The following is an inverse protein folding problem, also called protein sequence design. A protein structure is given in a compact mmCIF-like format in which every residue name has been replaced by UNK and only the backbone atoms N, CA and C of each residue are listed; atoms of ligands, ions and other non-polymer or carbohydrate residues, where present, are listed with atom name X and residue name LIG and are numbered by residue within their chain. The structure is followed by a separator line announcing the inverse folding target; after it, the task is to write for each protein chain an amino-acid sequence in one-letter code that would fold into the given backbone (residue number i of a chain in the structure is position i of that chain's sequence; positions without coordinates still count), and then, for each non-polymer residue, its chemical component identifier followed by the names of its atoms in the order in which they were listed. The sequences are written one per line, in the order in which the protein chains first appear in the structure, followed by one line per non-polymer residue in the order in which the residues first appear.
data_IF_445477239905
#
_entry.id   IF_445477239905
#
_cell.length_a   1.000
_cell.length_b   1.000
_cell.length_c   1.000
_cell.angle_alpha   90.00
_cell.angle_beta   90.00
_cell.angle_gamma   90.00
#
_symmetry.space_group_name_H-M   'P 1'
#
loop_
_entity.id
_entity.type
_entity.pdbx_description
1 polymer ?
#
# COMPACT_ATOMS: atom_id res chain seq x y z
N UNK A 1 5.36 6.57 20.89
CA UNK A 1 5.69 7.46 19.53
C UNK A 1 6.32 6.02 18.48
N UNK A 2 5.49 6.36 17.32
CA UNK A 2 5.89 5.65 16.45
C UNK A 2 7.25 6.01 15.97
N UNK A 3 8.44 5.26 15.63
CA UNK A 3 9.58 5.89 15.79
C UNK A 3 9.51 5.78 13.62
N UNK A 4 9.96 6.37 13.37
CA UNK A 4 9.73 6.59 11.77
C UNK A 4 11.13 6.41 11.28
N UNK A 5 11.44 5.24 10.74
CA UNK A 5 12.88 4.63 10.24
C UNK A 5 13.32 5.67 9.46
N UNK A 6 14.82 6.09 9.37
CA UNK A 6 15.67 6.69 8.78
C UNK A 6 15.84 6.51 6.80
N UNK A 7 15.63 7.56 6.14
CA UNK A 7 15.76 6.84 4.78
C UNK A 7 16.95 5.90 4.48
N UNK A 8 17.99 5.76 5.53
CA UNK A 8 19.16 4.85 5.62
C UNK A 8 18.69 3.51 5.65
N UNK A 9 17.62 3.47 6.65
CA UNK A 9 16.87 1.75 7.36
C UNK A 9 16.48 1.46 6.26
N UNK A 10 15.91 2.13 5.24
CA UNK A 10 14.66 1.78 4.16
C UNK A 10 15.02 1.37 3.00
N UNK A 11 16.67 1.75 2.25
CA UNK A 11 17.89 1.02 1.76
C UNK A 11 18.74 0.28 1.95
N UNK A 12 19.00 -0.11 3.43
CA UNK A 12 19.06 -1.26 3.72
C UNK A 12 18.48 -2.32 3.61
N UNK A 13 16.96 -2.32 3.38
CA UNK A 13 15.97 -3.23 3.55
C UNK A 13 15.52 -3.98 2.19
N UNK A 14 15.40 -2.55 1.74
CA UNK A 14 15.58 -3.52 -0.23
C UNK A 14 16.73 -4.61 -0.48
N UNK A 15 17.98 -3.89 -0.39
CA UNK A 15 19.21 -4.44 -0.32
C UNK A 15 18.66 -6.31 0.01
N UNK A 16 18.19 -7.01 0.77
CA UNK A 16 17.80 -7.70 1.57
C UNK A 16 17.11 -8.75 0.63
N UNK A 17 16.01 -7.89 -0.09
CA UNK A 17 15.03 -8.89 -0.36
C UNK A 17 15.16 -9.61 -2.07
N UNK A 18 14.87 -10.64 -2.49
CA UNK A 18 15.14 -11.21 -3.60
C UNK A 18 15.00 -10.71 -4.86
N UNK A 19 15.66 -10.64 -6.06
CA UNK A 19 15.52 -10.02 -7.37
C UNK A 19 14.11 -10.07 -7.41
N UNK A 20 13.41 -10.93 -7.47
CA UNK A 20 11.63 -11.13 -8.18
C UNK A 20 11.05 -9.62 -6.69
N UNK A 21 11.42 -9.90 -5.70
CA UNK A 21 10.65 -9.21 -4.56
C UNK A 21 11.10 -7.55 -5.24
N UNK A 22 12.17 -7.14 -5.60
CA UNK A 22 12.57 -6.29 -5.87
C UNK A 22 11.44 -5.70 -7.23
N UNK A 23 11.56 -6.82 -7.98
CA UNK A 23 10.87 -6.35 -9.08
C UNK A 23 9.33 -5.63 -9.11
N UNK A 24 8.87 -6.75 -8.23
CA UNK A 24 7.63 -6.86 -7.75
C UNK A 24 7.00 -5.34 -7.30
N UNK A 25 8.33 -5.01 -6.26
CA UNK A 25 7.91 -3.86 -5.58
C UNK A 25 8.24 -2.70 -6.65
N UNK A 26 9.01 -2.32 -7.89
CA UNK A 26 9.03 -1.67 -8.70
C UNK A 26 7.77 -1.56 -9.39
N UNK A 27 7.40 -2.67 -9.90
CA UNK A 27 5.85 -2.89 -10.94
C UNK A 27 4.57 -2.21 -9.99
N UNK A 28 4.54 -3.00 -8.58
CA UNK A 28 3.38 -2.11 -7.81
C UNK A 28 3.59 0.01 -8.05
N UNK A 29 5.04 0.20 -7.49
CA UNK A 29 5.32 1.72 -7.56
C UNK A 29 4.84 2.28 -8.70
N UNK A 30 5.09 2.10 -9.70
CA UNK A 30 4.72 2.33 -11.12
C UNK A 30 3.42 2.00 -11.75
N UNK A 31 2.66 1.06 -11.01
CA UNK A 31 1.00 1.02 -11.23
C UNK A 31 0.21 2.14 -10.43
N UNK A 32 0.53 2.25 -8.99
CA UNK A 32 0.36 3.34 -8.26
C UNK A 32 0.88 4.59 -8.99
N UNK A 33 1.94 4.98 -9.47
CA UNK A 33 2.06 6.29 -10.36
C UNK A 33 1.13 6.60 -11.41
N UNK A 34 1.19 5.34 -11.75
CA UNK A 34 0.76 5.64 -13.58
C UNK A 34 -0.57 5.52 -13.57
N UNK A 35 -1.15 4.76 -12.89
CA UNK A 35 -2.60 3.90 -13.12
C UNK A 35 -3.27 5.05 -12.16
N UNK A 36 -2.71 5.12 -10.77
CA UNK A 36 -3.80 5.99 -9.96
C UNK A 36 -3.54 7.39 -9.81
N UNK A 37 -2.46 7.79 -10.54
CA UNK A 37 -1.79 9.15 -10.64
C UNK A 37 -1.72 9.52 -9.13
N UNK A 38 -1.38 8.56 -7.95
CA UNK A 38 -0.53 8.57 -7.03
C UNK A 38 0.45 9.30 -6.96
N UNK A 39 1.81 10.42 -6.49
CA UNK A 39 2.79 10.79 -6.03
C UNK A 39 3.30 9.72 -5.10
N UNK A 40 4.92 10.00 -5.42
CA UNK A 40 5.53 9.42 -4.39
C UNK A 40 5.73 7.82 -3.49
N UNK A 41 5.22 6.82 -4.65
CA UNK A 41 5.00 5.68 -3.63
C UNK A 41 6.20 4.92 -2.98
N UNK A 42 5.99 4.80 -1.53
CA UNK A 42 7.23 3.51 -1.37
C UNK A 42 6.14 2.83 -0.17
N UNK A 43 7.00 1.95 -0.42
CA UNK A 43 6.68 0.63 0.56
C UNK A 43 6.66 1.38 2.17
N UNK A 44 5.66 0.27 2.58
CA UNK A 44 5.10 0.88 4.33
C UNK A 44 5.43 -0.23 4.70
N UNK A 45 4.79 -1.55 4.44
CA UNK A 45 4.90 -2.56 4.86
C UNK A 45 4.15 -3.95 4.02
N UNK A 46 4.07 -5.00 4.56
CA UNK A 46 3.46 -6.58 3.49
C UNK A 46 2.81 -6.83 4.56
N UNK A 47 1.93 -7.84 4.97
CA UNK A 47 0.98 -8.60 5.97
C UNK A 47 0.97 -10.09 4.44
N UNK A 48 0.26 -11.25 4.87
CA UNK A 48 0.14 -12.49 4.56
C UNK A 48 -0.80 -11.88 3.18
N UNK A 49 -1.22 -11.45 3.04
CA UNK A 49 -2.48 -10.96 1.79
C UNK A 49 -1.80 -9.95 0.84
N UNK A 50 -0.53 -9.67 1.03
CA UNK A 50 -0.28 -8.31 0.31
C UNK A 50 1.07 -7.44 0.49
N UNK A 51 1.03 -6.38 -0.35
CA UNK A 51 1.95 -5.27 0.29
C UNK A 51 1.33 -3.75 0.37
N UNK A 52 1.65 -3.07 1.08
CA UNK A 52 1.26 -1.88 1.67
C UNK A 52 1.75 -0.68 1.17
N UNK A 53 1.72 0.22 0.64
CA UNK A 53 2.54 1.54 0.43
C UNK A 53 2.25 2.65 0.75
N UNK A 54 3.04 3.68 1.03
CA UNK A 54 2.56 5.43 1.24
C UNK A 54 2.32 5.59 0.04
N UNK A 55 1.66 6.47 -0.46
CA UNK A 55 1.86 7.52 -1.65
C UNK A 55 0.94 8.84 -1.23
N UNK A 56 0.68 9.67 -2.21
CA UNK A 56 0.01 11.04 -1.98
C UNK A 56 -0.42 11.64 -3.18
N UNK A 57 -1.77 12.09 -2.85
CA UNK A 57 -2.74 12.21 -3.94
C UNK A 57 -2.24 13.38 -4.09
N UNK A 58 -3.41 14.32 -5.66
CA UNK A 58 -2.24 15.62 -5.91
C UNK A 58 -2.34 16.59 -5.12
N UNK A 59 -3.11 16.55 -3.68
CA UNK A 59 -3.31 17.89 -2.99
C UNK A 59 -2.55 17.55 -2.04
N UNK A 60 -1.28 16.75 -2.05
CA UNK A 60 -0.31 16.12 -0.67
C UNK A 60 -1.13 15.54 0.36
N UNK A 61 -2.13 14.88 0.30
CA UNK A 61 -2.10 14.22 1.15
C UNK A 61 -2.27 12.45 0.69
N UNK A 62 -1.77 12.34 1.91
CA UNK A 62 -1.08 11.08 2.29
C UNK A 62 -2.23 9.73 2.18
N UNK A 63 -1.92 8.77 1.34
CA UNK A 63 -2.71 7.66 1.20
C UNK A 63 -2.23 6.24 1.55
N UNK A 64 -2.90 5.14 1.93
CA UNK A 64 -2.54 3.48 1.77
C UNK A 64 -3.28 3.05 0.80
N UNK A 65 -2.02 2.42 0.10
CA UNK A 65 -2.46 1.58 -1.15
C UNK A 65 -1.31 -0.34 -0.37
N UNK A 66 -2.84 -0.84 -0.87
CA UNK A 66 -2.69 -2.41 -0.52
C UNK A 66 -2.99 -2.76 -1.79
N UNK A 67 -1.68 -3.78 -2.71
CA UNK A 67 -1.45 -4.27 -3.49
C UNK A 67 -1.24 -5.72 -3.32
N UNK A 68 -2.28 -6.81 -3.90
CA UNK A 68 -2.25 -7.96 -3.34
C UNK A 68 -2.92 -8.63 -5.19
N UNK A 69 -2.31 -9.98 -4.87
CA UNK A 69 -2.71 -11.18 -6.32
C UNK A 69 -3.89 -11.02 -6.20
N UNK A 70 -4.66 -10.44 -7.75
CA UNK A 70 -6.14 -11.24 -8.04
C UNK A 70 -6.34 -12.50 -7.75
N UNK A 71 -5.70 -13.73 -7.81
CA UNK A 71 -6.31 -14.69 -7.18
C UNK A 71 -6.50 -14.65 -6.37
N UNK A 72 -5.68 -14.22 -5.24
CA UNK A 72 -5.92 -14.13 -3.48
C UNK A 72 -7.17 -13.17 -3.08
N UNK A 73 -7.49 -12.70 -4.18
CA UNK A 73 -8.75 -11.55 -3.82
C UNK A 73 -10.34 -12.37 -3.60
N UNK A 74 -10.35 -12.20 -2.58
CA UNK A 74 -11.85 -12.85 -1.94
C UNK A 74 -12.95 -11.85 -2.06
N UNK A 75 -13.93 -12.20 -2.46
CA UNK A 75 -15.52 -11.75 -2.90
C UNK A 75 -15.78 -10.79 -1.63
N UNK A 76 -15.07 -11.82 -0.28
CA UNK A 76 -15.33 -11.06 0.89
C UNK A 76 -14.69 -9.98 1.44
N UNK A 77 -13.35 -9.47 0.98
CA UNK A 77 -12.57 -8.40 1.16
C UNK A 77 -13.34 -7.01 0.26
N UNK A 78 -13.60 -7.78 -0.71
CA UNK A 78 -14.65 -6.52 -1.58
C UNK A 78 -15.83 -6.14 -0.68
N UNK A 79 -16.39 -7.28 -0.31
CA UNK A 79 -17.92 -6.88 0.50
C UNK A 79 -17.76 -6.13 1.91
N UNK A 80 -16.59 -6.58 2.37
CA UNK A 80 -16.10 -5.99 3.57
C UNK A 80 -15.61 -4.47 3.81
N UNK A 81 -14.89 -3.93 2.28
CA UNK A 81 -14.42 -2.88 1.79
C UNK A 81 -16.18 -2.02 1.78
N UNK A 82 -16.87 -2.20 0.83
CA UNK A 82 -17.63 -1.65 0.50
C UNK A 82 -18.59 -1.64 2.13
N UNK A 83 -18.89 -2.18 2.54
CA UNK A 83 -19.85 -2.22 4.11
C UNK A 83 -18.32 -1.06 5.53
N UNK A 84 -17.41 -1.12 4.52
CA UNK A 84 -16.84 -0.35 6.00
C UNK A 84 -16.69 1.00 5.49
N UNK A 85 -16.88 1.67 4.23
CA UNK A 85 -17.13 2.84 3.52
C UNK A 85 -19.07 2.81 4.38
N UNK A 86 -19.69 2.55 5.09
CA UNK A 86 -21.27 2.78 4.97
C UNK A 86 -21.34 2.70 6.32
N UNK A 87 -20.05 2.75 7.30
CA UNK A 87 -20.17 3.00 9.16
C UNK A 87 -20.34 4.10 9.23
N UNK A 88 -20.95 5.02 9.82
CA UNK A 88 -20.84 6.19 10.49
C UNK A 88 -20.36 6.45 11.66
N UNK A 89 -18.68 5.80 11.65
CA UNK A 89 -17.97 5.69 12.82
C UNK A 89 -16.11 6.38 12.33
N UNK A 90 -15.76 6.85 12.98
CA UNK A 90 -14.46 7.59 13.06
C UNK A 90 -13.12 6.04 13.20
N UNK A 91 -13.71 5.05 13.95
CA UNK A 91 -13.36 4.25 14.67
C UNK A 91 -12.74 2.69 13.23
N UNK A 92 -13.24 2.54 12.41
CA UNK A 92 -12.59 2.06 10.93
C UNK A 92 -12.39 2.99 9.94
N UNK A 93 -10.93 2.41 9.48
CA UNK A 93 -10.08 3.55 8.11
C UNK A 93 -11.08 3.05 6.79
N UNK A 94 -11.81 3.86 6.20
CA UNK A 94 -12.72 3.67 5.09
C UNK A 94 -11.87 3.28 3.89
N UNK A 95 -12.08 2.59 3.28
CA UNK A 95 -10.70 1.80 1.94
C UNK A 95 -11.85 2.22 0.60
N UNK A 96 -11.67 2.50 -0.41
CA UNK A 96 -11.73 3.00 -2.13
C UNK A 96 -11.25 2.55 -2.64
#
# INVERSE_FOLDING_TARGET
MLQQRSPQDKLHIMSKLSPEKQELIRQDQIAISQLLGLKNPQPLGAGEWGRVYHAQDLNDKLIAVKSQSAEEYLDQEYAAAEILNQLPTEYFIKSF
#
